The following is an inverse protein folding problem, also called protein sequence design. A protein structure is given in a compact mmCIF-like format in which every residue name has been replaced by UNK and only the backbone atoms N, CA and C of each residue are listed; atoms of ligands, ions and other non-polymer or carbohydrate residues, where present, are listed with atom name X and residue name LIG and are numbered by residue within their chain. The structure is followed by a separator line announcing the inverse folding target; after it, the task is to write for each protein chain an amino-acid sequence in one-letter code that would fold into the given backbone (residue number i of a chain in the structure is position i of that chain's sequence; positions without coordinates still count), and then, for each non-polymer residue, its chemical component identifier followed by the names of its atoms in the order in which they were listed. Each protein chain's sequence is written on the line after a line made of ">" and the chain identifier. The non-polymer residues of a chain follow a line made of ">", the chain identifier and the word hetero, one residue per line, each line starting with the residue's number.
data_IF_279679051476
#
_entry.id   IF_279679051476
#
_cell.length_a   1.000
_cell.length_b   1.000
_cell.length_c   1.000
_cell.angle_alpha   90.00
_cell.angle_beta   90.00
_cell.angle_gamma   90.00
#
_symmetry.space_group_name_H-M   'P 1'
#
loop_
_entity.id
_entity.type
_entity.pdbx_description
1 polymer ?
#
# COMPACT_ATOMS: atom_id res chain seq x y z
N UNK A 1 -14.55 -19.84 8.44
CA UNK A 1 -13.01 -19.36 7.78
C UNK A 1 -12.27 -20.39 7.68
N UNK A 2 -11.50 -20.64 6.73
CA UNK A 2 -10.12 -21.71 6.78
C UNK A 2 -8.46 -21.31 6.99
N UNK A 3 -8.17 -21.21 7.69
CA UNK A 3 -6.59 -20.95 7.72
C UNK A 3 -5.67 -21.51 7.23
N UNK A 4 -5.08 -21.20 6.31
CA UNK A 4 -3.67 -22.29 5.59
C UNK A 4 -2.18 -21.86 6.43
N UNK A 5 -2.03 -22.87 6.38
CA UNK A 5 -0.34 -22.79 7.32
C UNK A 5 0.43 -22.15 6.26
N UNK A 6 1.50 -21.38 6.85
CA UNK A 6 2.34 -20.36 6.23
C UNK A 6 3.78 -20.21 6.68
N UNK A 7 4.93 -20.57 6.09
CA UNK A 7 5.89 -20.06 6.83
C UNK A 7 6.11 -18.46 6.64
N UNK A 8 6.64 -17.67 7.52
CA UNK A 8 6.55 -15.96 6.84
C UNK A 8 8.37 -15.67 7.56
N UNK A 9 9.10 -15.02 7.23
CA UNK A 9 10.51 -14.33 8.08
C UNK A 9 9.75 -12.95 8.23
N UNK A 10 9.97 -12.93 9.95
CA UNK A 10 9.97 -11.46 10.02
C UNK A 10 11.01 -10.66 11.13
N UNK A 11 11.36 -10.01 10.68
CA UNK A 11 12.54 -8.71 11.59
C UNK A 11 12.17 -9.41 13.30
N UNK A 12 13.20 -9.87 13.71
CA UNK A 12 13.53 -9.63 15.57
C UNK A 12 12.95 -9.16 16.56
N UNK A 13 12.78 -7.69 16.16
CA UNK A 13 11.97 -6.92 16.72
C UNK A 13 10.69 -7.04 16.51
N UNK A 14 10.21 -7.31 15.44
CA UNK A 14 8.61 -7.37 15.36
C UNK A 14 8.13 -8.77 16.01
N UNK A 15 9.06 -9.96 16.01
CA UNK A 15 8.81 -11.21 16.67
C UNK A 15 8.49 -10.97 17.98
N UNK A 16 9.61 -9.82 18.59
CA UNK A 16 9.74 -9.67 20.16
C UNK A 16 8.42 -9.01 20.60
N UNK A 17 8.22 -8.02 19.98
CA UNK A 17 6.80 -7.31 19.85
C UNK A 17 5.29 -8.10 19.85
N UNK A 18 5.58 -8.73 18.98
CA UNK A 18 4.34 -9.91 18.72
C UNK A 18 4.18 -10.87 19.93
N UNK A 19 5.52 -11.22 20.47
CA UNK A 19 5.52 -11.98 21.60
C UNK A 19 5.13 -11.22 22.91
N UNK A 20 5.75 -9.61 23.52
CA UNK A 20 5.24 -8.94 24.28
C UNK A 20 3.72 -9.37 24.31
N UNK A 21 3.08 -9.10 22.73
CA UNK A 21 1.18 -8.94 22.86
C UNK A 21 0.53 -10.14 23.39
N UNK A 22 1.36 -10.79 23.41
CA UNK A 22 0.94 -12.17 23.50
C UNK A 22 0.76 -12.80 25.27
N UNK A 23 2.31 -12.18 25.78
CA UNK A 23 2.46 -12.05 27.07
C UNK A 23 1.22 -11.52 28.16
N UNK A 24 1.20 -10.47 27.48
CA UNK A 24 0.32 -9.23 28.03
C UNK A 24 -1.06 -9.49 28.16
N UNK A 25 -1.79 -11.01 27.27
CA UNK A 25 -2.77 -11.73 26.84
C UNK A 25 -3.82 -10.75 25.82
N UNK A 26 -2.85 -9.76 25.14
CA UNK A 26 -3.83 -8.94 24.21
C UNK A 26 -4.22 -9.90 22.76
N UNK A 27 -3.44 -10.62 22.38
CA UNK A 27 -3.46 -12.04 21.47
C UNK A 27 -2.85 -13.30 22.13
N UNK A 28 -3.97 -13.99 21.48
CA UNK A 28 -4.19 -15.65 21.90
C UNK A 28 -2.48 -16.44 21.16
N UNK A 29 -2.23 -15.21 20.10
CA UNK A 29 -0.59 -16.23 19.45
C UNK A 29 -0.17 -15.39 18.59
N UNK A 30 0.98 -15.21 18.45
CA UNK A 30 1.92 -14.89 17.23
C UNK A 30 0.90 -14.40 16.05
N UNK A 31 0.45 -15.63 15.32
CA UNK A 31 -0.69 -15.51 14.70
C UNK A 31 -1.18 -14.40 14.20
N UNK A 32 -2.28 -14.57 15.51
CA UNK A 32 -2.85 -13.60 15.39
C UNK A 32 -2.79 -12.05 15.71
N UNK A 33 -1.77 -11.81 15.80
CA UNK A 33 -1.17 -10.47 15.98
C UNK A 33 -0.68 -10.16 14.62
N UNK A 34 0.07 -11.44 13.92
CA UNK A 34 0.28 -10.79 12.32
C UNK A 34 -0.97 -11.04 11.64
N UNK A 35 -1.79 -11.78 11.76
CA UNK A 35 -3.32 -11.89 11.03
C UNK A 35 -4.06 -10.14 11.13
N UNK A 36 -3.86 -9.76 12.35
CA UNK A 36 -4.41 -8.38 13.00
C UNK A 36 -3.77 -7.34 12.13
N UNK A 37 -2.56 -7.45 12.13
CA UNK A 37 -1.60 -6.27 11.25
C UNK A 37 -1.87 -5.85 9.62
N UNK A 38 -1.72 -7.57 8.95
CA UNK A 38 -1.99 -7.59 7.78
C UNK A 38 -3.74 -7.10 7.33
N UNK A 39 -4.72 -7.71 8.44
CA UNK A 39 -6.19 -6.95 8.13
C UNK A 39 -6.10 -6.07 8.25
N UNK A 40 -5.10 -4.96 8.93
CA UNK A 40 -5.42 -3.60 8.94
C UNK A 40 -4.83 -3.13 7.68
N UNK A 41 -3.71 -3.56 7.23
CA UNK A 41 -3.06 -2.93 6.18
C UNK A 41 -3.87 -3.26 4.84
N UNK A 42 -4.29 -4.57 4.83
CA UNK A 42 -5.53 -4.67 3.72
C UNK A 42 -6.66 -3.81 3.90
N UNK A 43 -7.00 -3.63 4.36
CA UNK A 43 -8.19 -1.91 4.57
C UNK A 43 -7.98 -1.18 4.34
N UNK A 44 -6.49 -0.44 5.07
CA UNK A 44 -5.79 0.67 4.26
C UNK A 44 -5.74 0.74 3.04
N UNK A 45 -5.11 -0.56 2.47
CA UNK A 45 -4.82 -0.51 0.93
C UNK A 45 -6.28 -0.34 0.26
N UNK A 46 -7.28 -1.03 0.58
CA UNK A 46 -8.38 -0.62 -0.05
C UNK A 46 -9.14 0.63 0.36
N UNK A 47 -9.14 1.06 1.18
CA UNK A 47 -9.43 2.65 1.11
C UNK A 47 -8.48 3.70 0.27
N UNK A 48 -7.33 3.34 0.40
CA UNK A 48 -6.58 3.94 -0.39
C UNK A 48 -6.65 3.78 -1.89
N UNK A 49 -7.09 2.41 -2.51
CA UNK A 49 -7.40 2.07 -3.63
C UNK A 49 -8.49 2.61 -4.17
N UNK A 50 -9.65 2.38 -3.37
CA UNK A 50 -11.01 3.13 -3.00
C UNK A 50 -10.81 5.13 -3.48
N UNK A 51 -10.39 5.38 -2.84
CA UNK A 51 -9.92 7.09 -2.76
C UNK A 51 -9.58 7.31 -4.46
N UNK A 52 -8.57 6.22 -4.54
CA UNK A 52 -7.50 7.18 -5.62
C UNK A 52 -8.47 6.48 -7.01
N UNK A 53 -9.77 5.30 -6.73
CA UNK A 53 -10.74 4.80 -8.11
C UNK A 53 -11.73 5.91 -8.15
N UNK A 54 -12.37 6.42 -7.14
CA UNK A 54 -12.91 7.59 -6.94
C UNK A 54 -12.66 8.40 -7.56
N UNK A 55 -11.26 9.09 -7.36
CA UNK A 55 -10.75 10.11 -7.73
C UNK A 55 -10.66 10.19 -9.30
N UNK A 56 -10.36 9.17 -9.79
CA UNK A 56 -10.35 8.50 -11.21
C UNK A 56 -11.27 8.46 -11.80
N UNK A 57 -12.36 8.18 -11.01
CA UNK A 57 -13.96 8.21 -11.89
C UNK A 57 -14.31 9.97 -11.91
N UNK A 58 -14.14 10.56 -10.89
CA UNK A 58 -14.31 11.72 -10.84
C UNK A 58 -13.74 12.73 -12.43
N UNK A 59 -12.43 12.77 -12.19
CA UNK A 59 -11.46 13.20 -13.41
C UNK A 59 -12.05 12.66 -14.89
N UNK A 60 -12.26 11.54 -14.59
CA UNK A 60 -13.15 11.00 -16.04
C UNK A 60 -14.52 11.27 -16.30
N UNK A 61 -15.19 12.02 -15.74
CA UNK A 61 -16.35 12.19 -16.10
C UNK A 61 -16.34 13.35 -16.09
N UNK A 62 -14.96 14.39 -16.12
CA UNK A 62 -15.01 15.88 -16.50
C UNK A 62 -13.32 15.97 -17.40
N UNK A 63 -14.59 16.37 -18.90
CA UNK A 63 -13.50 16.72 -19.99
C UNK A 63 -11.94 17.33 -19.50
N UNK A 64 -12.51 18.23 -19.16
CA UNK A 64 -11.80 19.08 -19.17
C UNK A 64 -10.68 19.10 -18.02
N UNK A 65 -10.85 18.36 -17.32
CA UNK A 65 -9.85 17.82 -16.14
C UNK A 65 -9.30 16.46 -16.64
N UNK A 66 -9.76 15.66 -17.32
CA UNK A 66 -9.00 14.62 -18.11
C UNK A 66 -7.50 15.24 -19.62
N UNK A 67 -8.34 16.26 -19.49
CA UNK A 67 -7.16 17.12 -20.86
C UNK A 67 -6.22 17.52 -19.56
N UNK A 68 -6.37 18.46 -18.20
CA UNK A 68 -5.43 19.00 -17.94
C UNK A 68 -4.78 18.15 -17.65
N UNK A 69 -4.94 16.75 -16.68
CA UNK A 69 -4.17 15.73 -15.78
C UNK A 69 -3.56 15.23 -17.27
N UNK A 70 -3.71 15.07 -18.54
CA UNK A 70 -2.84 14.39 -19.25
C UNK A 70 -2.04 14.73 -19.82
N UNK A 71 -2.17 16.58 -19.88
CA UNK A 71 -0.94 17.37 -20.24
C UNK A 71 0.37 17.67 -18.94
N UNK A 72 -0.32 17.23 -18.32
CA UNK A 72 0.53 17.23 -16.88
C UNK A 72 1.38 15.99 -16.90
N UNK A 73 0.85 14.65 -16.78
CA UNK A 73 1.38 13.63 -17.15
C UNK A 73 2.62 12.97 -17.94
N UNK A 74 1.86 13.90 -19.30
CA UNK A 74 2.80 14.29 -20.63
C UNK A 74 4.05 14.97 -20.13
N UNK A 75 3.84 16.10 -19.40
CA UNK A 75 5.27 16.60 -19.29
C UNK A 75 5.94 16.18 -18.22
N UNK A 76 5.43 15.34 -17.02
CA UNK A 76 6.11 14.90 -15.83
C UNK A 76 7.09 13.76 -16.96
N UNK A 77 6.82 12.93 -17.56
CA UNK A 77 7.01 11.83 -17.86
C UNK A 77 8.26 12.58 -19.12
N UNK A 78 8.17 13.53 -19.85
CA UNK A 78 9.32 14.43 -20.34
C UNK A 78 10.18 14.33 -19.78
N UNK A 79 10.18 14.93 -18.29
CA UNK A 79 11.23 15.78 -17.59
C UNK A 79 12.07 14.48 -16.79
N UNK A 80 11.53 13.37 -16.84
CA UNK A 80 11.75 11.99 -16.57
C UNK A 80 12.70 11.24 -17.40
N UNK A 81 12.08 11.74 -18.21
CA UNK A 81 13.20 11.56 -19.35
C UNK A 81 14.64 11.82 -19.67
N UNK A 82 14.22 13.47 -19.89
CA UNK A 82 15.51 14.33 -20.05
C UNK A 82 16.38 14.49 -18.41
N UNK A 83 16.10 13.73 -17.15
CA UNK A 83 16.44 13.55 -16.30
C UNK A 83 17.08 12.64 -16.47
N UNK A 84 16.97 11.05 -17.27
CA UNK A 84 17.70 9.77 -17.26
C UNK A 84 18.65 10.30 -18.34
N UNK A 85 18.40 11.15 -19.23
CA UNK A 85 19.62 11.43 -20.40
C UNK A 85 20.44 12.53 -19.57
N UNK A 86 20.36 12.98 -18.55
CA UNK A 86 22.05 13.80 -17.71
C UNK A 86 22.37 13.30 -16.80
N UNK A 87 21.77 11.97 -16.80
CA UNK A 87 22.50 11.32 -15.52
C UNK A 87 22.39 9.70 -15.66
N UNK A 88 22.96 9.23 -17.06
CA UNK A 88 23.19 8.10 -17.23
C UNK A 88 24.41 7.80 -18.27
N UNK A 89 25.37 7.26 -18.21
CA UNK A 89 26.21 6.17 -17.61
C UNK A 89 27.60 6.79 -17.43
#
# INVERSE_FOLDING_TARGET
>A
MTTKAVSVTIEEHLLEYANAEVAAGRARSVSAVVNAALARQAEADREADATVRAAVKTVRSDPDAVAKVRRMTEHLLAQREQADLRTGP
#
